data_IF_996873057241
#
_entry.id   IF_996873057241
#
_cell.length_a   1.000
_cell.length_b   1.000
_cell.length_c   1.000
_cell.angle_alpha   90.00
_cell.angle_beta   90.00
_cell.angle_gamma   90.00
#
_symmetry.space_group_name_H-M   'P 1'
#
loop_
_entity.id
_entity.type
_entity.pdbx_description
1 polymer ?
#
# COMPACT_ATOMS: atom_id res chain seq x y z
N UNK A 1 13.80 -10.92 16.02
CA UNK A 1 13.20 -10.01 15.12
C UNK A 1 13.32 -8.97 15.91
N UNK A 2 13.44 -7.74 15.73
CA UNK A 2 12.90 -6.34 16.78
C UNK A 2 11.32 -5.84 16.47
N UNK A 3 11.51 -4.99 15.28
CA UNK A 3 10.59 -4.10 15.28
C UNK A 3 9.96 -4.79 13.34
N UNK A 4 8.30 -4.66 12.95
CA UNK A 4 7.89 -4.44 12.10
C UNK A 4 7.61 -2.77 11.54
N UNK A 5 7.88 -2.01 10.76
CA UNK A 5 6.81 -0.99 10.23
C UNK A 5 6.09 -1.13 8.81
N UNK A 6 5.69 -0.31 8.41
CA UNK A 6 5.04 0.17 7.10
C UNK A 6 5.94 0.77 6.49
N UNK A 7 5.98 0.13 4.76
CA UNK A 7 6.77 0.69 4.09
C UNK A 7 5.89 1.45 2.76
N UNK A 8 6.25 2.96 2.11
CA UNK A 8 5.77 2.97 1.07
C UNK A 8 6.94 3.22 -0.07
N UNK A 9 6.23 2.89 -0.95
CA UNK A 9 7.27 3.15 -2.38
C UNK A 9 6.10 3.69 -3.69
N UNK A 10 6.76 4.75 -4.19
CA UNK A 10 6.21 5.28 -5.38
C UNK A 10 6.91 5.11 -6.71
N UNK A 11 5.72 4.17 -7.24
CA UNK A 11 6.23 3.77 -8.71
C UNK A 11 5.70 5.02 -9.50
N UNK A 12 6.74 5.37 -10.61
CA UNK A 12 6.11 6.53 -12.11
C UNK A 12 6.21 5.83 -13.17
N UNK A 13 5.17 6.15 -13.86
CA UNK A 13 5.32 5.66 -15.12
C UNK A 13 4.51 6.72 -16.46
N UNK A 14 4.94 6.69 -17.64
CA UNK A 14 4.64 7.46 -18.55
C UNK A 14 3.48 6.28 -18.86
N UNK A 15 2.77 6.61 -19.76
CA UNK A 15 1.48 5.88 -20.22
C UNK A 15 1.56 6.14 -21.64
N UNK A 16 2.07 5.13 -22.23
CA UNK A 16 2.17 5.06 -23.48
C UNK A 16 1.31 5.33 -24.90
N UNK A 17 0.28 5.37 -24.65
CA UNK A 17 -0.81 5.90 -25.09
C UNK A 17 -1.20 7.09 -24.93
N UNK A 18 -1.05 7.74 -23.86
CA UNK A 18 -1.27 9.01 -23.68
C UNK A 18 0.39 10.00 -23.33
N UNK A 19 0.94 10.38 -24.09
CA UNK A 19 2.02 10.83 -23.95
C UNK A 19 2.16 11.98 -23.11
N UNK A 20 1.09 12.60 -22.58
CA UNK A 20 0.92 14.08 -22.34
C UNK A 20 0.09 13.87 -20.65
N UNK A 21 0.57 12.15 -20.02
CA UNK A 21 -0.04 11.71 -18.80
C UNK A 21 1.19 11.17 -18.22
N UNK A 22 1.30 11.83 -16.66
CA UNK A 22 2.10 10.94 -15.92
C UNK A 22 1.41 9.62 -14.85
N UNK A 23 1.56 8.53 -14.58
CA UNK A 23 0.58 7.75 -13.59
C UNK A 23 1.79 7.79 -12.53
N UNK A 24 1.74 7.72 -11.13
CA UNK A 24 2.19 7.81 -10.17
C UNK A 24 1.14 6.62 -9.13
N UNK A 25 1.87 5.32 -8.50
CA UNK A 25 1.31 4.42 -7.31
C UNK A 25 1.81 4.65 -6.32
N UNK A 26 1.37 4.96 -5.33
CA UNK A 26 1.69 4.66 -3.67
C UNK A 26 1.90 3.15 -3.71
N UNK A 27 2.57 1.94 -3.44
CA UNK A 27 2.33 1.11 -2.96
C UNK A 27 2.65 0.96 -1.63
N UNK A 28 2.64 -0.28 -0.80
CA UNK A 28 2.67 -0.38 0.11
C UNK A 28 3.50 -1.76 0.86
N UNK A 29 4.05 -2.16 1.74
CA UNK A 29 4.70 -3.28 2.42
C UNK A 29 4.90 -3.03 3.90
N UNK A 30 6.04 -4.10 4.39
CA UNK A 30 6.28 -4.10 5.58
C UNK A 30 7.69 -4.57 5.44
N UNK A 31 8.82 -2.97 6.27
CA UNK A 31 10.12 -3.56 6.78
C UNK A 31 10.06 -4.22 7.79
N UNK A 32 10.60 -5.34 7.90
CA UNK A 32 11.23 -5.94 9.08
C UNK A 32 12.55 -5.83 9.67
N UNK A 33 12.72 -5.31 10.86
CA UNK A 33 13.95 -5.43 11.61
C UNK A 33 14.56 -6.26 12.23
N UNK A 34 15.48 -6.81 11.68
CA UNK A 34 16.62 -8.36 12.03
C UNK A 34 17.15 -7.65 12.90
N UNK A 35 17.52 -8.64 14.30
CA UNK A 35 19.10 -8.51 15.14
C UNK A 35 20.14 -9.08 14.72
N UNK A 36 21.33 -8.63 15.79
CA UNK A 36 22.08 -8.44 15.14
C UNK A 36 22.94 -10.14 16.26
N UNK A 37 23.88 -10.91 15.58
CA UNK A 37 23.72 -11.45 14.07
C UNK A 37 22.87 -12.15 13.71
N UNK A 38 22.97 -12.02 12.19
CA UNK A 38 21.80 -12.57 11.09
C UNK A 38 22.23 -13.80 10.99
N UNK A 39 23.17 -14.13 9.43
CA UNK A 39 23.98 -15.45 9.22
C UNK A 39 24.02 -16.21 10.07
N UNK A 40 23.41 -17.29 10.94
CA UNK A 40 23.53 -17.96 11.73
C UNK A 40 23.68 -19.67 11.66
N UNK A 41 22.76 -19.51 10.33
CA UNK A 41 22.58 -20.82 9.95
C UNK A 41 23.84 -21.00 8.53
N UNK A 42 24.65 -20.31 8.36
CA UNK A 42 26.08 -20.05 7.13
C UNK A 42 25.35 -18.76 6.03
N UNK A 43 26.42 -18.82 5.17
CA UNK A 43 25.67 -17.85 4.15
C UNK A 43 24.76 -18.33 3.74
N UNK A 44 23.90 -17.41 2.87
CA UNK A 44 22.70 -17.60 2.29
C UNK A 44 21.42 -17.88 3.35
N UNK A 45 21.24 -17.69 4.51
CA UNK A 45 20.61 -17.43 5.41
C UNK A 45 19.31 -16.67 4.53
N UNK A 46 18.18 -16.80 4.93
CA UNK A 46 16.93 -15.89 4.40
C UNK A 46 16.28 -15.50 5.30
N UNK A 47 15.18 -14.90 5.63
CA UNK A 47 14.19 -14.79 6.06
C UNK A 47 13.08 -15.59 5.57
N UNK A 48 12.14 -16.26 6.03
CA UNK A 48 11.51 -17.13 5.63
C UNK A 48 10.14 -16.45 6.06
N UNK A 49 9.08 -15.94 5.05
CA UNK A 49 7.67 -15.97 5.16
C UNK A 49 6.85 -17.08 5.28
N UNK A 50 6.09 -17.88 6.44
CA UNK A 50 5.14 -19.27 5.91
C UNK A 50 3.89 -18.39 5.74
N UNK A 51 3.56 -18.83 5.15
CA UNK A 51 2.00 -18.94 4.02
C UNK A 51 1.20 -20.04 4.06
N UNK A 52 -0.18 -20.38 4.51
CA UNK A 52 -0.61 -21.38 4.52
C UNK A 52 -1.86 -21.17 3.87
N UNK A 53 -1.91 -22.53 2.12
CA UNK A 53 -2.73 -22.34 0.93
C UNK A 53 -3.93 -23.16 1.80
N UNK A 54 -3.64 -23.64 2.43
CA UNK A 54 -5.01 -24.80 3.56
C UNK A 54 -6.04 -23.87 3.86
N UNK A 55 -5.58 -22.96 4.29
CA UNK A 55 -6.14 -21.80 5.50
C UNK A 55 -6.23 -22.43 7.04
N UNK A 56 -5.96 -24.18 7.11
CA UNK A 56 -6.23 -24.82 8.08
C UNK A 56 -5.43 -24.21 9.89
N UNK A 57 -4.23 -23.82 8.98
CA UNK A 57 -3.24 -23.62 10.87
C UNK A 57 -3.49 -22.31 11.33
N UNK A 58 -3.47 -22.73 12.97
CA UNK A 58 -3.46 -21.36 13.92
C UNK A 58 -2.78 -20.24 13.07
N UNK A 59 -3.41 -18.99 13.35
CA UNK A 59 -2.71 -17.80 13.35
C UNK A 59 -1.65 -17.32 13.68
N UNK A 60 -0.62 -18.22 14.44
CA UNK A 60 0.31 -18.09 15.31
C UNK A 60 1.47 -19.03 14.34
N UNK A 61 0.86 -19.94 14.00
CA UNK A 61 2.03 -20.45 12.56
C UNK A 61 1.89 -20.20 11.13
N UNK A 62 0.83 -19.08 10.67
CA UNK A 62 0.94 -18.41 9.28
C UNK A 62 0.61 -17.09 9.23
N UNK A 63 1.01 -16.54 8.35
CA UNK A 63 0.83 -15.01 8.24
C UNK A 63 -0.38 -15.10 8.01
N UNK A 64 -1.41 -13.89 8.37
CA UNK A 64 -2.39 -13.65 7.86
C UNK A 64 -2.61 -12.19 8.11
N UNK A 65 -3.79 -12.03 7.32
CA UNK A 65 -4.80 -10.73 7.06
C UNK A 65 -5.78 -10.57 7.84
N UNK A 66 -6.05 -9.12 8.21
CA UNK A 66 -7.06 -8.82 9.40
C UNK A 66 -8.43 -8.26 8.02
N UNK A 67 -9.17 -7.81 8.60
CA UNK A 67 -10.13 -6.42 8.13
C UNK A 67 -10.33 -5.36 9.21
N UNK A 68 -10.31 -4.25 9.07
CA UNK A 68 -10.81 -3.33 10.15
C UNK A 68 -12.12 -3.80 10.45
N UNK A 69 -12.51 -4.46 11.79
CA UNK A 69 -14.25 -4.31 11.87
C UNK A 69 -14.71 -2.74 11.98
N UNK A 70 -14.46 -1.81 11.55
CA UNK A 70 -15.37 -0.99 11.67
C UNK A 70 -15.59 -0.31 10.27
N UNK A 71 -14.90 -0.57 9.00
CA UNK A 71 -14.94 -0.38 7.98
C UNK A 71 -15.44 -1.14 7.47
N UNK A 72 -16.44 -0.96 6.37
CA UNK A 72 -17.46 -1.57 5.50
C UNK A 72 -16.07 -1.42 3.84
N UNK A 73 -15.38 -1.94 3.62
CA UNK A 73 -14.55 -2.28 2.56
C UNK A 73 -14.40 -3.89 2.22
N UNK A 74 -13.76 -4.17 1.05
CA UNK A 74 -13.24 -5.31 0.50
C UNK A 74 -12.24 -5.89 1.75
N UNK A 75 -12.81 -7.65 1.83
CA UNK A 75 -11.49 -8.23 2.54
C UNK A 75 -10.20 -8.68 1.43
N UNK A 76 -9.49 -8.89 2.16
CA UNK A 76 -8.24 -9.59 0.81
C UNK A 76 -8.55 -10.68 -0.08
N UNK A 77 -8.52 -11.28 -1.10
CA UNK A 77 -8.81 -12.58 -1.85
C UNK A 77 -8.23 -13.69 -0.94
N UNK A 78 -7.04 -13.30 -0.12
CA UNK A 78 -6.59 -15.01 0.30
C UNK A 78 -5.82 -14.10 1.67
N UNK A 79 -6.37 -14.37 2.87
CA UNK A 79 -6.19 -13.79 4.13
C UNK A 79 -5.10 -14.76 4.67
N UNK A 80 -4.79 -15.65 3.79
CA UNK A 80 -3.20 -16.30 4.32
C UNK A 80 -1.72 -16.49 3.90
N UNK A 81 -2.41 -15.46 2.32
CA UNK A 81 -1.31 -15.20 1.44
C UNK A 81 -0.91 -14.04 1.53
N UNK A 82 0.63 -13.60 2.17
CA UNK A 82 0.93 -11.76 1.48
C UNK A 82 0.58 -11.75 0.36
N UNK A 83 0.08 -10.79 -0.60
CA UNK A 83 -0.51 -10.24 -1.79
C UNK A 83 0.64 -9.94 -2.91
N UNK A 84 1.95 -9.83 -2.46
CA UNK A 84 2.35 -10.02 -3.48
C UNK A 84 2.97 -11.40 -4.24
N UNK A 85 2.92 -12.16 -3.32
CA UNK A 85 2.79 -13.24 -3.93
C UNK A 85 1.31 -13.82 -4.65
N UNK A 86 0.90 -13.38 -5.76
CA UNK A 86 -0.16 -13.70 -6.62
C UNK A 86 0.01 -14.92 -7.15
N UNK A 87 -1.34 -15.79 -7.09
CA UNK A 87 -1.40 -17.28 -7.81
C UNK A 87 -0.83 -17.48 -8.71
N UNK A 88 -1.05 -16.32 -9.75
CA UNK A 88 -0.32 -16.31 -10.77
C UNK A 88 1.09 -16.92 -10.86
N UNK A 89 2.06 -15.90 -9.81
CA UNK A 89 3.31 -15.72 -9.45
C UNK A 89 3.32 -17.14 -8.52
N UNK A 90 2.68 -17.51 -8.02
CA UNK A 90 3.18 -19.14 -7.39
C UNK A 90 3.20 -20.22 -8.16
N UNK A 91 1.84 -20.50 -9.47
CA UNK A 91 2.00 -21.07 -10.44
C UNK A 91 3.12 -20.80 -11.47
N UNK A 92 3.31 -19.60 -12.23
CA UNK A 92 4.17 -19.14 -12.98
C UNK A 92 5.72 -19.70 -12.43
N UNK A 93 6.06 -19.69 -11.12
CA UNK A 93 7.49 -19.90 -10.33
C UNK A 93 7.40 -21.35 -10.10
N UNK A 94 6.12 -21.93 -10.13
CA UNK A 94 6.19 -23.48 -9.62
C UNK A 94 6.89 -24.01 -11.29
N UNK A 95 6.03 -24.03 -12.53
CA UNK A 95 6.32 -23.97 -13.39
C UNK A 95 7.69 -24.14 -14.45
N UNK A 96 8.22 -22.33 -13.70
CA UNK A 96 9.29 -22.16 -14.19
C UNK A 96 10.08 -22.75 -13.55
N UNK A 97 10.65 -23.28 -12.39
CA UNK A 97 11.60 -23.40 -11.44
C UNK A 97 12.32 -22.31 -10.56
N UNK A 98 11.92 -21.17 -11.22
CA UNK A 98 13.05 -19.56 -11.00
C UNK A 98 12.07 -18.65 -10.19
N UNK A 99 12.56 -17.44 -9.91
CA UNK A 99 11.78 -16.31 -9.34
C UNK A 99 11.88 -15.29 -10.53
N UNK A 100 9.90 -14.87 -10.92
CA UNK A 100 9.99 -14.30 -12.42
C UNK A 100 9.94 -12.83 -12.33
N UNK A 101 10.63 -12.29 -10.85
CA UNK A 101 10.66 -10.64 -10.81
C UNK A 101 11.61 -10.56 -9.58
N UNK A 102 12.79 -10.95 -9.22
CA UNK A 102 13.54 -10.49 -8.26
C UNK A 102 13.78 -8.87 -7.87
N UNK A 103 12.78 -8.55 -7.10
CA UNK A 103 12.89 -7.04 -6.90
C UNK A 103 12.79 -6.66 -5.50
N UNK A 104 13.14 -5.51 -4.88
CA UNK A 104 13.29 -5.26 -3.35
C UNK A 104 12.03 -5.47 -3.08
N UNK A 105 11.89 -6.03 -1.98
CA UNK A 105 10.69 -6.13 -1.56
C UNK A 105 10.04 -7.83 -2.04
N UNK A 106 10.58 -8.43 -2.74
CA UNK A 106 9.95 -9.87 -3.38
C UNK A 106 10.25 -10.65 -2.67
N UNK A 107 9.83 -12.12 -2.84
CA UNK A 107 10.93 -13.16 -2.55
C UNK A 107 11.90 -13.74 -3.46
N UNK A 108 12.61 -14.18 -2.88
CA UNK A 108 14.33 -14.02 -3.75
C UNK A 108 14.58 -15.88 -4.27
N UNK A 109 13.76 -16.73 -3.83
CA UNK A 109 13.84 -18.42 -3.82
C UNK A 109 12.00 -18.70 -4.43
N UNK A 110 11.63 -19.58 -5.08
CA UNK A 110 10.82 -20.46 -4.98
C UNK A 110 10.16 -20.99 -3.82
N UNK A 111 8.59 -21.09 -3.79
CA UNK A 111 8.22 -21.68 -2.43
C UNK A 111 8.83 -23.07 -2.57
N UNK A 112 9.41 -23.07 -0.93
CA UNK A 112 9.23 -24.59 -0.75
C UNK A 112 8.35 -24.94 0.56
N UNK A 113 7.87 -26.29 0.12
CA UNK A 113 6.77 -26.98 1.34
C UNK A 113 7.59 -27.49 1.93
N UNK A 114 7.99 -27.08 3.19
CA UNK A 114 8.66 -27.38 4.36
C UNK A 114 7.79 -28.21 5.60
N UNK A 115 7.81 -28.90 6.35
CA UNK A 115 7.44 -29.19 7.25
C UNK A 115 8.20 -28.31 8.69
N UNK A 116 7.02 -27.90 9.38
CA UNK A 116 6.82 -27.48 10.76
C UNK A 116 7.32 -28.18 11.96
N UNK A 117 8.84 -28.74 12.00
CA UNK A 117 9.36 -29.55 12.90
C UNK A 117 9.05 -29.77 14.19
N UNK A 118 9.26 -28.54 14.63
CA UNK A 118 9.12 -28.07 15.90
C UNK A 118 7.47 -27.92 17.12
N UNK A 119 6.50 -27.99 15.64
CA UNK A 119 4.91 -28.52 16.29
C UNK A 119 4.57 -29.81 15.70
N UNK A 120 3.74 -30.21 16.70
CA UNK A 120 2.97 -30.90 16.87
C UNK A 120 2.29 -32.10 15.68
N UNK A 121 2.16 -33.08 15.02
CA UNK A 121 2.03 -33.34 13.76
C UNK A 121 2.87 -32.59 12.49
N UNK A 122 4.01 -32.09 12.69
CA UNK A 122 4.75 -31.85 11.61
C UNK A 122 3.94 -31.02 10.56
N UNK A 123 3.47 -29.95 10.81
CA UNK A 123 2.70 -29.89 9.64
C UNK A 123 3.38 -29.09 8.08
N UNK A 124 3.34 -29.68 7.08
CA UNK A 124 3.39 -28.97 5.82
C UNK A 124 3.13 -27.67 5.74
N UNK A 125 3.97 -26.74 5.64
CA UNK A 125 3.66 -25.06 5.69
C UNK A 125 4.23 -24.73 3.53
N UNK A 126 4.26 -23.50 3.13
CA UNK A 126 4.65 -22.94 2.11
C UNK A 126 5.60 -21.59 2.89
N UNK A 127 6.43 -21.76 2.36
CA UNK A 127 7.66 -20.99 3.01
C UNK A 127 8.26 -19.56 1.57
N UNK A 128 8.20 -18.17 1.76
CA UNK A 128 8.61 -17.80 0.70
C UNK A 128 10.21 -17.18 0.93
N UNK A 129 11.34 -17.31 0.60
CA UNK A 129 12.70 -16.66 1.12
C UNK A 129 12.53 -15.17 0.52
N UNK A 130 13.02 -14.44 1.72
CA UNK A 130 13.44 -13.31 1.19
C UNK A 130 14.75 -12.87 1.78
N UNK A 131 15.24 -11.98 0.49
CA UNK A 131 16.88 -11.61 1.04
C UNK A 131 16.91 -10.09 2.27
N UNK A 132 18.01 -11.04 3.05
CA UNK A 132 18.02 -9.82 4.87
C UNK A 132 19.02 -8.62 3.99
N UNK A 133 19.25 -7.47 3.91
CA UNK A 133 19.86 -6.26 3.77
C UNK A 133 20.39 -5.54 4.88
N UNK A 134 21.82 -5.27 4.75
CA UNK A 134 22.48 -4.47 5.93
C UNK A 134 22.15 -2.82 5.84
N UNK A 135 21.82 -2.65 6.93
CA UNK A 135 21.46 -0.71 6.59
C UNK A 135 22.77 -0.20 7.65
N UNK A 136 23.43 0.45 6.66
CA UNK A 136 24.83 0.86 7.33
C UNK A 136 24.65 1.82 8.64
N UNK A 137 23.51 2.72 8.56
CA UNK A 137 22.99 3.65 9.19
C UNK A 137 22.57 3.08 10.72
N UNK A 138 21.51 2.50 10.79
CA UNK A 138 21.16 1.60 11.75
C UNK A 138 21.96 0.61 12.45
N UNK A 139 23.22 -0.05 11.51
CA UNK A 139 23.63 -1.20 11.61
C UNK A 139 23.12 -2.44 12.10
N UNK A 140 22.04 -2.62 11.76
CA UNK A 140 20.99 -3.43 11.22
C UNK A 140 20.60 -4.32 10.33
N UNK A 141 20.26 -5.48 10.25
CA UNK A 141 19.65 -6.23 9.08
C UNK A 141 18.38 -5.68 8.59
N UNK A 142 17.44 -5.97 7.57
CA UNK A 142 16.40 -5.68 7.48
C UNK A 142 16.18 -6.81 5.53
N UNK A 143 14.79 -6.70 6.33
CA UNK A 143 13.88 -7.38 4.99
C UNK A 143 12.69 -6.88 4.79
N UNK A 144 12.73 -5.76 3.19
CA UNK A 144 11.49 -5.65 3.13
C UNK A 144 10.54 -6.83 2.52
N UNK A 145 8.95 -6.37 3.03
CA UNK A 145 8.13 -7.51 2.37
C UNK A 145 7.22 -6.80 1.66
N UNK A 146 7.22 -6.70 0.34
CA UNK A 146 5.82 -5.74 -0.37
C UNK A 146 4.66 -6.19 -0.38
N UNK A 147 3.36 -5.30 -0.62
CA UNK A 147 2.05 -6.02 -0.62
C UNK A 147 1.33 -4.99 -1.30
N UNK A 148 0.55 -6.31 -1.68
CA UNK A 148 -0.84 -5.81 -2.57
C UNK A 148 -2.34 -5.93 -1.64
N UNK A 149 -2.35 -4.96 -0.99
CA UNK A 149 -3.88 -5.40 -0.18
C UNK A 149 -4.78 -5.25 -0.97
N UNK A 150 -5.05 -5.44 -2.20
CA UNK A 150 -6.04 -5.58 -3.28
C UNK A 150 -7.42 -4.33 -3.41
N UNK A 151 -8.61 -4.72 -2.98
CA UNK A 151 -9.62 -3.51 -2.64
C UNK A 151 -9.74 -2.92 -1.26
N UNK A 152 -8.33 -3.57 -0.25
CA UNK A 152 -9.00 -3.28 0.97
C UNK A 152 -8.74 -2.23 1.46
N UNK A 153 -9.80 -1.57 2.11
CA UNK A 153 -8.72 -0.38 3.04
C UNK A 153 -8.52 -0.24 4.28
N UNK A 154 -7.00 0.01 4.54
CA UNK A 154 -6.58 0.11 6.13
C UNK A 154 -6.43 -1.63 6.55
N UNK A 155 -6.63 -2.32 5.72
CA UNK A 155 -6.29 -4.03 6.23
C UNK A 155 -5.22 -3.78 7.44
N UNK A 156 -5.50 -4.83 8.24
CA UNK A 156 -3.77 -5.48 8.93
C UNK A 156 -3.73 -6.61 8.16
N UNK A 157 -1.76 -7.04 8.92
CA UNK A 157 -1.27 -7.92 8.52
C UNK A 157 -0.27 -8.48 9.21
N UNK A 158 -0.25 -9.66 9.77
CA UNK A 158 0.65 -10.34 10.56
C UNK A 158 1.44 -11.52 10.01
N UNK A 159 2.67 -10.65 9.74
CA UNK A 159 4.05 -12.18 9.31
C UNK A 159 3.63 -13.17 10.01
N UNK A 160 3.90 -14.56 9.72
CA UNK A 160 4.97 -15.64 10.67
C UNK A 160 6.05 -15.80 9.63
N UNK A 161 7.49 -15.86 10.42
CA UNK A 161 8.21 -15.75 9.76
C UNK A 161 9.62 -16.82 10.53
N UNK A 162 10.18 -17.17 9.76
CA UNK A 162 11.68 -17.89 10.35
C UNK A 162 13.02 -17.78 9.96
N UNK A 163 13.71 -18.17 10.40
CA UNK A 163 15.00 -18.09 9.94
C UNK A 163 14.87 -19.10 8.55
N UNK A 164 15.31 -19.07 7.46
CA UNK A 164 15.11 -20.11 6.30
C UNK A 164 16.55 -20.38 5.48
N UNK A 165 17.13 -22.04 5.75
CA UNK A 165 18.66 -21.91 4.94
C UNK A 165 18.00 -22.82 3.51
N UNK A 166 17.74 -22.84 2.41
CA UNK A 166 17.85 -23.57 1.60
C UNK A 166 18.72 -24.95 1.70
N UNK A 167 19.60 -24.36 1.70
CA UNK A 167 21.49 -25.32 1.52
C UNK A 167 21.13 -26.26 3.16
N UNK A 168 20.46 -26.45 3.49
CA UNK A 168 20.56 -26.89 4.65
C UNK A 168 20.23 -28.28 5.17
N UNK A 169 20.46 -29.41 5.93
CA UNK A 169 20.26 -30.84 5.90
C UNK A 169 18.52 -31.03 5.76
N UNK A 170 18.31 -32.11 4.99
CA UNK A 170 16.59 -32.36 5.07
C UNK A 170 15.91 -32.05 6.76
N UNK A 171 14.40 -31.36 6.99
CA UNK A 171 13.92 -30.80 8.02
C UNK A 171 15.00 -29.96 8.91
N UNK A 172 16.18 -29.23 8.28
CA UNK A 172 16.53 -28.10 8.94
C UNK A 172 16.49 -27.15 8.07
N UNK A 173 15.88 -27.30 7.79
CA UNK A 173 15.55 -25.49 6.75
C UNK A 173 14.99 -24.82 7.49
N UNK A 174 14.21 -24.78 8.49
CA UNK A 174 13.63 -23.45 9.18
C UNK A 174 14.11 -23.38 10.69
N UNK A 175 13.95 -22.56 11.12
CA UNK A 175 14.05 -22.33 12.93
C UNK A 175 12.59 -22.42 13.11
N UNK A 176 12.24 -22.69 14.40
CA UNK A 176 10.70 -22.11 15.01
C UNK A 176 10.17 -20.79 14.65
N UNK A 177 8.94 -21.18 14.03
CA UNK A 177 8.10 -19.56 13.70
C UNK A 177 7.75 -18.66 14.73
N UNK A 178 8.26 -17.69 14.63
CA UNK A 178 7.64 -16.64 15.50
C UNK A 178 6.63 -15.36 14.77
N UNK A 179 6.10 -14.92 15.44
CA UNK A 179 4.73 -14.19 14.94
C UNK A 179 5.21 -12.71 15.07
N UNK A 180 5.26 -11.36 13.70
CA UNK A 180 5.41 -9.97 14.25
C UNK A 180 4.25 -9.09 14.80
N UNK A 181 4.38 -8.15 15.09
CA UNK A 181 3.47 -7.15 15.70
C UNK A 181 2.49 -7.51 14.20
N UNK A 182 1.27 -6.87 14.38
CA UNK A 182 0.09 -6.60 13.77
C UNK A 182 0.66 -5.03 12.57
N UNK A 183 0.85 -4.83 11.47
CA UNK A 183 0.82 -3.63 10.35
C UNK A 183 0.05 -3.41 9.57
N UNK A 184 -0.51 -1.94 9.51
CA UNK A 184 -1.43 -1.79 8.93
C UNK A 184 -0.73 -1.11 7.28
N UNK A 185 -0.93 -1.98 5.99
CA UNK A 185 -0.53 -1.19 4.99
C UNK A 185 -1.32 0.03 4.54
N UNK A 186 -0.95 0.96 3.96
CA UNK A 186 -1.19 1.89 3.59
C UNK A 186 -2.08 2.09 2.28
N UNK A 187 -3.37 1.97 2.06
CA UNK A 187 -4.38 1.97 0.96
C UNK A 187 -3.41 2.25 -0.53
N UNK A 188 -3.13 1.28 -1.56
CA UNK A 188 -2.68 1.91 -2.60
C UNK A 188 -3.42 2.98 -3.18
N UNK A 189 -2.52 3.66 -4.22
CA UNK A 189 -3.26 5.29 -4.37
C UNK A 189 -3.04 5.23 -6.09
N UNK A 190 -3.00 5.20 -7.24
CA UNK A 190 -2.78 5.28 -8.16
C UNK A 190 -3.06 7.13 -9.12
N UNK A 191 -2.68 8.23 -8.98
CA UNK A 191 -2.87 9.15 -9.05
C UNK A 191 -2.06 9.27 -10.38
N UNK A 192 -3.54 10.16 -11.59
CA UNK A 192 -2.80 10.70 -12.99
C UNK A 192 -2.69 11.59 -13.62
N UNK A 193 -1.77 12.36 -13.73
CA UNK A 193 -1.88 13.86 -14.52
C UNK A 193 -1.85 13.87 -15.77
N UNK A 194 -3.07 14.63 -16.26
CA UNK A 194 -2.69 14.39 -17.85
C UNK A 194 -3.09 16.01 -18.42
N UNK A 195 -1.87 16.53 -18.56
CA UNK A 195 -2.26 17.75 -20.00
C UNK A 195 -2.18 17.85 -20.82
N UNK A 196 -3.92 17.82 -21.67
CA UNK A 196 -3.75 18.31 -22.81
C UNK A 196 -3.71 19.57 -23.30
N UNK A 197 -3.82 20.71 -22.88
CA UNK A 197 -3.83 21.75 -22.96
C UNK A 197 -2.77 22.92 -22.28
N UNK A 198 -2.67 23.77 -22.34
CA UNK A 198 -1.49 24.96 -22.13
C UNK A 198 -2.14 25.35 -20.51
N UNK A 199 -3.36 25.05 -20.69
CA UNK A 199 -4.47 26.36 -19.59
C UNK A 199 -4.61 25.40 -18.34
N UNK A 200 -4.55 24.17 -18.53
CA UNK A 200 -5.19 22.97 -17.65
C UNK A 200 -4.49 21.96 -17.15
N UNK A 201 -4.61 20.97 -16.14
CA UNK A 201 -4.27 19.92 -15.82
C UNK A 201 -5.55 18.91 -15.20
N UNK A 202 -5.72 17.95 -16.06
CA UNK A 202 -6.52 16.50 -15.35
C UNK A 202 -5.83 15.91 -14.82
N UNK A 203 -6.01 15.79 -12.98
CA UNK A 203 -5.94 14.78 -12.13
C UNK A 203 -7.07 13.91 -12.04
N UNK A 204 -6.84 12.60 -11.58
CA UNK A 204 -7.41 11.32 -11.70
C UNK A 204 -6.54 10.46 -10.72
N UNK A 205 -7.74 10.50 -9.52
CA UNK A 205 -6.88 9.37 -8.32
C UNK A 205 -7.70 8.26 -8.38
N UNK A 206 -7.69 7.20 -8.32
CA UNK A 206 -7.77 5.85 -8.26
C UNK A 206 -7.27 5.00 -7.25
N UNK A 207 -8.41 3.96 -6.17
CA UNK A 207 -7.82 3.38 -5.12
C UNK A 207 -8.84 2.56 -4.29
N UNK A 208 -8.64 1.52 -3.35
CA UNK A 208 -10.05 1.59 -2.47
C UNK A 208 -10.91 2.51 -1.78
N UNK A 209 -11.48 2.06 -1.15
CA UNK A 209 -12.44 2.95 -0.50
C UNK A 209 -13.09 1.95 0.73
N UNK A 210 -13.42 2.79 1.75
CA UNK A 210 -14.37 1.77 2.75
C UNK A 210 -14.88 2.96 3.56
N UNK A 211 -16.29 2.71 3.99
CA UNK A 211 -17.37 3.25 4.49
C UNK A 211 -17.63 3.00 6.31
N UNK A 212 -17.49 3.84 7.41
CA UNK A 212 -17.15 3.70 8.59
C UNK A 212 -19.25 3.40 8.97
N UNK A 213 -19.58 4.06 8.01
CA UNK A 213 -21.21 4.10 7.92
C UNK A 213 -21.75 3.20 7.38
N UNK A 214 -22.36 2.12 7.04
CA UNK A 214 -23.26 1.47 6.15
C UNK A 214 -24.84 2.27 6.00
N UNK A 215 -24.97 2.76 5.10
CA UNK A 215 -26.57 3.59 4.72
C UNK A 215 -27.45 2.15 4.40
N UNK A 216 -28.44 1.70 4.73
CA UNK A 216 -29.55 0.31 4.61
C UNK A 216 -29.34 0.38 3.38
N UNK A 217 -29.28 -0.95 2.35
CA UNK A 217 -29.02 -1.49 1.22
C UNK A 217 -30.12 -0.94 0.23
N UNK A 218 -29.27 0.40 -0.34
CA UNK A 218 -30.33 0.85 -1.44
C UNK A 218 -29.35 1.00 -2.80
N UNK A 219 -30.32 1.22 -3.91
CA UNK A 219 -29.98 1.13 -5.73
C UNK A 219 -29.23 3.02 -5.22
N UNK A 220 -27.74 2.59 -5.30
CA UNK A 220 -27.05 4.20 -5.04
C UNK A 220 -26.54 4.84 -6.64
N UNK A 221 -27.17 6.09 -7.05
CA UNK A 221 -27.09 6.03 -8.01
C UNK A 221 -25.52 7.18 -7.87
N UNK A 222 -24.58 7.47 -9.40
CA UNK A 222 -23.49 8.14 -9.00
C UNK A 222 -23.24 9.43 -8.18
N UNK A 223 -24.06 10.15 -7.99
CA UNK A 223 -24.32 11.22 -7.22
C UNK A 223 -24.56 11.12 -5.89
N UNK A 224 -25.80 9.67 -5.98
CA UNK A 224 -25.32 9.41 -3.99
C UNK A 224 -24.05 8.59 -3.47
N UNK A 225 -23.43 8.45 -4.57
CA UNK A 225 -22.09 7.18 -3.95
C UNK A 225 -21.27 8.79 -3.81
N UNK A 226 -21.06 9.68 -4.58
CA UNK A 226 -19.99 10.65 -4.26
C UNK A 226 -20.54 11.04 -2.81
N UNK A 227 -21.85 11.63 -2.62
CA UNK A 227 -22.53 11.98 -1.30
C UNK A 227 -21.52 11.25 -0.53
N UNK A 228 -22.12 10.42 -0.50
CA UNK A 228 -21.80 9.14 0.62
C UNK A 228 -20.60 9.04 0.39
N UNK A 229 -19.75 9.14 -0.11
CA UNK A 229 -17.99 8.89 -0.14
C UNK A 229 -17.72 9.82 0.65
N UNK A 230 -18.10 11.28 0.59
CA UNK A 230 -17.79 12.71 0.94
C UNK A 230 -18.48 12.83 2.86
N UNK A 231 -18.71 11.67 3.09
CA UNK A 231 -19.13 11.32 4.43
C UNK A 231 -18.08 10.85 5.16
N UNK A 232 -17.34 9.91 4.62
CA UNK A 232 -16.43 9.38 4.77
C UNK A 232 -14.54 9.61 4.31
N UNK A 233 -14.83 10.76 3.13
CA UNK A 233 -13.24 11.03 2.61
C UNK A 233 -13.83 11.77 1.37
N UNK A 234 -12.73 12.66 1.61
CA UNK A 234 -12.93 13.58 0.24
C UNK A 234 -11.43 13.75 -0.21
N UNK A 235 -11.31 13.68 -1.64
CA UNK A 235 -9.93 13.73 -2.20
C UNK A 235 -9.60 15.32 -2.79
N UNK A 236 -8.81 16.13 -2.38
CA UNK A 236 -8.40 17.26 -2.91
C UNK A 236 -7.23 17.15 -4.09
N UNK A 237 -7.21 18.55 -4.74
CA UNK A 237 -5.65 18.57 -5.68
C UNK A 237 -5.69 20.64 -5.48
N UNK A 238 -4.14 21.68 -5.44
CA UNK A 238 -3.71 21.99 -5.24
C UNK A 238 -2.95 22.30 -6.75
N UNK A 239 -2.86 23.30 -7.01
CA UNK A 239 -1.66 23.85 -8.18
C UNK A 239 -0.78 24.57 -7.37
N UNK A 240 0.69 24.11 -7.60
CA UNK A 240 1.45 24.69 -6.27
C UNK A 240 2.40 25.58 -7.39
N UNK A 241 3.26 26.99 -7.18
CA UNK A 241 4.06 26.91 -7.51
C UNK A 241 5.64 27.48 -6.71
N UNK A 242 6.71 27.14 -7.63
CA UNK A 242 7.99 27.02 -6.56
C UNK A 242 8.34 28.75 -6.17
N UNK A 243 8.68 29.08 -5.15
CA UNK A 243 9.30 30.67 -5.44
C UNK A 243 10.21 30.97 -6.31
N UNK A 244 9.85 31.88 -6.45
CA UNK A 244 11.05 32.55 -7.73
C UNK A 244 12.45 32.65 -7.17
N UNK A 245 13.07 32.89 -6.69
CA UNK A 245 14.36 32.74 -5.76
C UNK A 245 14.89 31.56 -5.89
N UNK A 246 14.28 30.97 -5.67
CA UNK A 246 14.15 29.20 -5.02
C UNK A 246 14.43 29.05 -3.24
N UNK A 247 13.79 27.86 -3.25
CA UNK A 247 13.62 27.42 -1.88
C UNK A 247 13.44 26.07 -1.46
N UNK A 248 13.29 26.12 -0.25
CA UNK A 248 12.34 24.62 0.46
C UNK A 248 11.28 24.17 -0.49
N UNK A 249 10.42 23.12 0.75
CA UNK A 249 9.55 22.69 0.16
C UNK A 249 8.51 23.16 0.87
N UNK A 250 8.58 24.15 1.88
CA UNK A 250 7.72 24.95 2.85
C UNK A 250 7.49 26.25 2.67
N UNK A 251 7.99 26.60 1.01
CA UNK A 251 8.01 28.26 0.33
C UNK A 251 6.95 27.85 -0.67
N UNK A 252 6.47 26.49 -1.00
CA UNK A 252 5.41 26.57 -2.38
C UNK A 252 4.51 27.11 -2.08
N UNK A 253 3.84 27.98 -3.20
CA UNK A 253 2.76 28.72 -2.90
C UNK A 253 1.66 27.67 -3.66
N UNK A 254 0.04 28.02 -2.84
CA UNK A 254 -0.92 27.21 -3.13
C UNK A 254 -1.62 28.30 -3.88
N UNK A 255 -2.29 28.04 -5.19
CA UNK A 255 -3.05 28.27 -5.87
C UNK A 255 -4.54 27.83 -5.24
N UNK A 256 -5.96 27.57 -6.62
CA UNK A 256 -6.67 27.17 -6.33
C UNK A 256 -6.96 25.89 -5.51
N UNK A 257 -7.56 25.78 -3.91
CA UNK A 257 -8.10 23.83 -3.95
C UNK A 257 -9.30 23.77 -4.58
N UNK A 258 -9.29 22.53 -5.68
CA UNK A 258 -10.12 21.50 -5.94
C UNK A 258 -10.42 20.52 -5.06
N UNK A 259 -11.95 20.31 -5.04
CA UNK A 259 -12.11 18.81 -4.59
C UNK A 259 -12.63 17.77 -6.09
N UNK A 260 -11.96 16.79 -6.06
CA UNK A 260 -12.14 16.00 -7.08
C UNK A 260 -13.48 15.11 -6.55
N UNK A 261 -14.29 15.01 -7.51
CA UNK A 261 -15.52 14.24 -7.70
C UNK A 261 -15.36 12.83 -7.83
N UNK A 262 -15.95 11.75 -7.44
CA UNK A 262 -16.76 10.38 -7.65
C UNK A 262 -16.91 10.69 -9.29
N UNK A 263 -15.51 10.35 -10.10
CA UNK A 263 -15.73 9.77 -11.53
C UNK A 263 -16.22 8.36 -12.16
N UNK A 264 -16.05 7.33 -10.92
CA UNK A 264 -16.70 5.93 -11.78
C UNK A 264 -16.00 5.28 -10.58
N UNK A 265 -16.82 4.03 -10.06
CA UNK A 265 -16.77 2.85 -8.97
C UNK A 265 -16.31 1.55 -10.12
N UNK A 266 -15.65 0.67 -9.26
CA UNK A 266 -15.62 -0.41 -9.74
C UNK A 266 -15.78 -1.63 -8.08
N UNK A 267 -16.53 -1.75 -7.73
CA UNK A 267 -17.13 -2.94 -6.74
C UNK A 267 -16.54 -1.75 -5.48
N UNK A 268 -15.03 -1.58 -4.55
CA UNK A 268 -14.77 -1.12 -3.57
C UNK A 268 -13.82 -0.20 -4.20
N UNK A 269 -13.15 -0.14 -4.94
CA UNK A 269 -12.49 0.45 -6.28
C UNK A 269 -13.06 1.88 -6.48
N UNK A 270 -12.66 3.02 -6.20
CA UNK A 270 -13.49 4.37 -6.95
C UNK A 270 -12.12 4.96 -7.37
N UNK A 271 -12.75 5.99 -8.49
CA UNK A 271 -11.76 6.99 -9.31
C UNK A 271 -12.77 8.34 -9.09
N UNK A 272 -11.84 8.83 -8.73
CA UNK A 272 -12.06 10.94 -8.58
C UNK A 272 -11.63 11.41 -9.18
N UNK A 273 -12.19 12.81 -10.06
CA UNK A 273 -11.52 12.94 -11.31
C UNK A 273 -11.55 14.74 -11.41
N UNK A 274 -10.80 15.70 -11.53
CA UNK A 274 -11.09 17.07 -11.99
C UNK A 274 -10.14 17.49 -13.26
N UNK A 275 -10.28 18.86 -13.41
CA UNK A 275 -9.84 19.58 -14.37
C UNK A 275 -9.85 20.81 -13.67
N UNK A 276 -8.12 21.50 -13.44
CA UNK A 276 -7.79 22.33 -12.95
C UNK A 276 -7.45 23.33 -13.50
N UNK A 277 -7.55 24.88 -13.54
CA UNK A 277 -6.79 25.77 -14.54
C UNK A 277 -5.80 26.19 -13.66
N UNK A 278 -5.00 26.65 -14.63
CA UNK A 278 -3.17 26.83 -14.48
C UNK A 278 -3.26 28.42 -14.18
N UNK A 279 -2.66 28.82 -13.22
CA UNK A 279 -2.98 30.19 -13.10
C UNK A 279 -2.14 31.22 -14.08
N UNK A 280 -1.59 30.37 -14.79
CA UNK A 280 -0.35 30.94 -16.25
C UNK A 280 -0.32 29.77 -17.49
N UNK A 281 -0.46 29.77 -18.74
CA UNK A 281 -0.20 28.96 -19.46
C UNK A 281 1.02 28.68 -19.34
N UNK A 282 1.55 26.98 -19.33
CA UNK A 282 2.62 26.52 -19.18
C UNK A 282 2.36 25.83 -20.85
N UNK A 283 3.41 25.22 -21.30
CA UNK A 283 4.09 24.69 -22.57
C UNK A 283 3.39 23.64 -22.24
N UNK A 284 2.49 22.33 -23.59
CA UNK A 284 1.88 21.26 -23.04
C UNK A 284 3.25 20.52 -22.78
N UNK A 285 3.55 19.19 -22.08
CA UNK A 285 4.57 18.27 -21.95
C UNK A 285 3.95 17.56 -20.92
N UNK A 286 4.70 16.40 -20.91
CA UNK A 286 4.20 15.39 -19.81
C UNK A 286 4.55 15.75 -18.63
N UNK A 287 3.68 15.61 -18.23
CA UNK A 287 4.15 15.89 -16.43
C UNK A 287 5.23 15.46 -15.77
N UNK A 288 5.80 16.09 -14.60
CA UNK A 288 7.16 14.92 -13.96
C UNK A 288 8.40 15.33 -13.95
N UNK A 289 8.23 16.78 -14.35
CA UNK A 289 9.42 17.41 -14.75
C UNK A 289 9.75 18.94 -14.51
N UNK A 290 8.64 19.97 -13.86
CA UNK A 290 8.69 21.25 -13.98
C UNK A 290 8.74 21.41 -12.42
N UNK A 291 10.08 22.06 -12.42
CA UNK A 291 10.85 22.84 -11.21
C UNK A 291 10.12 23.70 -10.23
N UNK A 292 9.20 24.32 -10.77
CA UNK A 292 8.84 25.63 -10.63
C UNK A 292 6.61 25.45 -10.80
N UNK A 293 6.37 24.09 -11.18
CA UNK A 293 4.88 24.11 -10.63
C UNK A 293 5.17 22.52 -10.92
N UNK A 294 3.66 21.84 -9.91
CA UNK A 294 3.41 20.84 -9.42
C UNK A 294 2.24 20.80 -8.84
N UNK A 295 1.47 19.51 -8.76
CA UNK A 295 -0.18 19.37 -8.20
C UNK A 295 0.37 18.49 -7.02
N UNK A 296 -0.37 18.95 -6.18
CA UNK A 296 -0.20 18.35 -4.72
C UNK A 296 -1.59 17.82 -4.66
N UNK A 297 -1.79 16.56 -4.34
CA UNK A 297 -3.13 15.83 -4.25
C UNK A 297 -3.14 15.24 -2.93
N UNK A 298 -4.08 15.53 -2.06
CA UNK A 298 -4.73 15.26 -1.12
C UNK A 298 -6.11 14.22 -0.73
N UNK A 299 -5.92 13.09 0.35
CA UNK A 299 -7.25 12.36 0.52
C UNK A 299 -7.03 12.58 1.91
N UNK A 300 -8.44 13.15 2.60
CA UNK A 300 -8.44 13.37 4.10
C UNK A 300 -9.75 11.95 4.41
N UNK A 301 -9.47 11.42 5.23
CA UNK A 301 -10.39 10.79 5.98
C UNK A 301 -11.09 11.22 6.86
N UNK A 302 -12.32 11.25 7.01
CA UNK A 302 -13.26 12.59 8.16
C UNK A 302 -14.28 10.83 9.26
N UNK A 303 -13.70 10.93 10.66
CA UNK A 303 -13.93 10.20 11.55
C UNK A 303 -14.70 10.67 12.32
N UNK A 304 -15.46 9.90 13.06
CA UNK A 304 -16.41 10.50 14.19
C UNK A 304 -15.60 10.75 15.44
N UNK A 305 -15.96 11.64 15.65
CA UNK A 305 -15.07 12.72 17.37
C UNK A 305 -15.99 13.01 18.04
N UNK A 306 -15.53 13.27 19.45
CA UNK A 306 -16.63 13.92 20.40
C UNK A 306 -16.72 15.46 19.70
N UNK A 307 -18.36 15.95 19.66
CA UNK A 307 -18.65 17.23 19.66
C UNK A 307 -17.61 18.55 20.19
N UNK A 308 -17.61 19.13 19.25
CA UNK A 308 -16.52 20.44 19.78
C UNK A 308 -16.80 21.10 20.87
N UNK A 309 -17.84 21.84 21.30
CA UNK A 309 -18.44 22.11 22.30
C UNK A 309 -19.81 21.27 22.93
N UNK A 310 -20.21 21.75 24.11
CA UNK A 310 -21.23 20.65 24.94
C UNK A 310 -21.29 19.36 25.56
N UNK A 311 -22.04 19.11 25.78
CA UNK A 311 -22.53 17.55 26.17
C UNK A 311 -22.32 16.78 25.34
N UNK A 312 -21.98 15.57 25.53
CA UNK A 312 -21.05 14.23 25.15
C UNK A 312 -22.06 13.27 24.45
N UNK A 313 -23.54 14.19 24.35
CA UNK A 313 -24.86 13.26 24.03
C UNK A 313 -25.79 14.16 22.85
N UNK A 314 -25.74 13.33 21.60
CA UNK A 314 -26.16 14.34 20.02
C UNK A 314 -25.51 13.33 19.14
N UNK A 315 -25.69 14.39 18.18
CA UNK A 315 -24.60 14.29 16.88
C UNK A 315 -22.97 13.66 17.13
N UNK A 316 -22.30 12.84 16.70
CA UNK A 316 -21.13 13.02 16.99
C UNK A 316 -20.53 14.22 15.66
N UNK A 317 -19.54 15.14 16.40
CA UNK A 317 -18.54 15.74 15.82
C UNK A 317 -17.75 15.06 14.55
N UNK A 318 -16.97 15.50 13.82
CA UNK A 318 -16.24 15.19 12.85
C UNK A 318 -15.00 15.83 12.45
N UNK A 319 -13.92 14.51 12.88
CA UNK A 319 -12.17 15.08 12.81
C UNK A 319 -11.69 14.19 11.39
N UNK A 320 -10.49 15.51 10.53
CA UNK A 320 -10.13 14.88 9.69
C UNK A 320 -9.08 14.71 9.50
N UNK A 321 -8.62 13.78 8.83
CA UNK A 321 -6.96 12.98 9.15
C UNK A 321 -6.73 13.06 7.71
N UNK A 322 -4.98 12.93 7.05
CA UNK A 322 -4.77 13.31 6.06
C UNK A 322 -4.22 11.74 5.86
N UNK A 323 -5.03 10.95 4.95
CA UNK A 323 -4.06 9.49 4.73
C UNK A 323 -3.66 9.31 3.43
N UNK A 324 -3.68 10.66 2.50
CA UNK A 324 -3.04 10.59 1.48
C UNK A 324 -2.01 12.04 1.01
N UNK A 325 -1.18 12.10 0.83
CA UNK A 325 -0.16 13.12 -0.43
C UNK A 325 0.50 12.97 -1.24
N UNK A 326 0.54 13.36 -2.42
CA UNK A 326 1.28 13.23 -3.23
C UNK A 326 1.90 14.58 -3.92
N UNK A 327 3.01 14.91 -3.94
CA UNK A 327 3.38 16.30 -5.14
C UNK A 327 3.73 15.54 -6.61
N UNK A 328 2.93 15.93 -7.68
CA UNK A 328 3.44 16.06 -8.71
C UNK A 328 4.10 16.58 -9.82
N UNK A 329 4.90 16.87 -10.10
CA UNK A 329 5.37 17.80 -11.03
C UNK A 329 4.56 17.84 -12.35
N UNK A 330 4.71 19.24 -12.99
CA UNK A 330 3.92 19.55 -14.51
C UNK A 330 4.58 19.29 -15.07
#
# INVERSE_FOLDING_TARGET
MRDVIPLLLWEQRTEPDQPFALRRTRRSGARIWLERPWFSSGDGELLGVVVDATGTLPPTLSSRWGKDPVLATAVPAATTLPPLVRPADLLLTSVAGEVVDPRPGRPVTPFAQLPLVDVEGAPTVQVCGYRPEYHPGRRQWFVDVAMDPGASLWPFVRLAVARYQPDSLPRHELSPVVVTEWVQPLPERTTTLSRRTSGAVRVTVTGPVGLTRMPPRRQVTVTDADALLRASREVFATVQRAPEAGGSDLEWVDHEQVRLPLAGTDGTVVTWSAELELPEELPVATPGRSKHWRVLVEEYEYLDADPAEGPKTGTPGTERRLVYADHVPL
#
